data_IF_559587118057
#
_entry.id   IF_559587118057
#
_cell.length_a   1.000
_cell.length_b   1.000
_cell.length_c   1.000
_cell.angle_alpha   90.00
_cell.angle_beta   90.00
_cell.angle_gamma   90.00
#
_symmetry.space_group_name_H-M   'P 1'
#
loop_
_entity.id
_entity.type
_entity.pdbx_description
1 polymer ?
#
# COMPACT_ATOMS: atom_id res chain seq x y z
N UNK A 1 -0.74 53.42 14.10
CA UNK A 1 -1.69 52.26 13.52
C UNK A 1 -2.59 53.11 12.34
N UNK A 2 -2.81 52.31 11.31
CA UNK A 2 -3.56 53.03 9.67
C UNK A 2 -5.12 53.59 10.34
N UNK A 3 -5.75 54.00 9.65
CA UNK A 3 -7.32 54.25 9.98
C UNK A 3 -7.59 53.16 9.23
N UNK A 4 -7.56 52.62 8.49
CA UNK A 4 -7.97 50.83 8.09
C UNK A 4 -7.88 49.69 9.72
N UNK A 5 -7.32 49.37 10.20
CA UNK A 5 -6.87 49.08 11.10
C UNK A 5 -7.77 49.44 12.15
N UNK A 6 -8.13 50.41 12.86
CA UNK A 6 -8.76 50.99 13.50
C UNK A 6 -10.31 50.99 13.10
N UNK A 7 -10.99 51.06 11.64
CA UNK A 7 -11.97 50.57 11.14
C UNK A 7 -12.18 49.40 11.22
N UNK A 8 -11.58 48.69 10.78
CA UNK A 8 -11.57 47.23 10.89
C UNK A 8 -11.95 46.78 12.36
N UNK A 9 -11.09 47.00 13.47
CA UNK A 9 -11.58 46.64 14.79
C UNK A 9 -12.79 47.77 15.34
N UNK A 10 -13.29 48.58 14.48
CA UNK A 10 -15.18 49.35 15.21
C UNK A 10 -15.92 48.19 14.36
N UNK A 11 -15.78 47.91 13.24
CA UNK A 11 -16.94 47.35 12.29
C UNK A 11 -16.93 45.83 11.82
N UNK A 12 -15.77 45.07 12.54
CA UNK A 12 -15.19 43.55 12.28
C UNK A 12 -16.44 42.62 12.97
N UNK A 13 -17.00 42.95 14.09
CA UNK A 13 -17.86 42.59 15.25
C UNK A 13 -19.21 42.29 14.09
N UNK A 14 -19.81 43.52 13.71
CA UNK A 14 -20.89 43.98 13.11
C UNK A 14 -21.34 43.36 11.67
N UNK A 15 -20.21 43.20 10.98
CA UNK A 15 -20.10 42.80 9.22
C UNK A 15 -20.38 41.15 9.84
N UNK A 16 -19.42 40.25 10.78
CA UNK A 16 -19.65 39.09 11.22
C UNK A 16 -21.07 38.50 11.23
N UNK A 17 -21.67 39.75 12.36
CA UNK A 17 -23.00 39.56 12.55
C UNK A 17 -23.84 39.17 11.36
N UNK A 18 -23.62 40.26 11.07
CA UNK A 18 -24.76 40.42 10.00
C UNK A 18 -24.51 39.62 8.74
N UNK A 19 -23.17 38.80 8.76
CA UNK A 19 -22.88 38.15 7.31
C UNK A 19 -23.76 36.59 7.77
N UNK A 20 -23.51 36.48 9.55
CA UNK A 20 -24.18 35.27 9.99
C UNK A 20 -25.60 35.17 9.79
N UNK A 21 -26.76 36.03 10.07
CA UNK A 21 -27.55 36.79 9.80
C UNK A 21 -28.05 36.71 7.95
N UNK A 22 -27.24 37.02 7.66
CA UNK A 22 -27.47 37.11 5.70
C UNK A 22 -27.35 35.70 5.61
N UNK A 23 -26.36 34.48 5.80
CA UNK A 23 -25.95 32.99 5.58
C UNK A 23 -27.23 32.02 6.15
N UNK A 24 -27.91 32.60 7.19
CA UNK A 24 -29.34 32.07 7.62
C UNK A 24 -30.59 32.33 6.71
N UNK A 25 -30.36 34.14 6.67
CA UNK A 25 -31.92 33.83 5.21
C UNK A 25 -31.07 33.47 4.48
N UNK A 26 -30.57 33.21 3.81
CA UNK A 26 -30.36 32.45 2.69
C UNK A 26 -30.39 31.33 2.56
N UNK A 27 -30.07 30.20 3.35
CA UNK A 27 -30.52 29.13 4.06
C UNK A 27 -32.06 28.60 4.17
N UNK A 28 -32.51 29.93 4.87
CA UNK A 28 -34.13 29.85 5.55
C UNK A 28 -34.90 29.91 4.11
N UNK A 29 -34.76 30.89 3.49
CA UNK A 29 -35.02 31.25 1.78
C UNK A 29 -34.87 30.01 0.41
N UNK A 30 -33.86 29.07 1.23
CA UNK A 30 -33.56 28.48 0.23
C UNK A 30 -34.38 27.31 0.18
N UNK A 31 -34.61 26.62 1.51
CA UNK A 31 -35.29 25.97 2.50
C UNK A 31 -37.05 26.05 1.75
N UNK A 32 -37.69 27.22 1.84
CA UNK A 32 -38.82 27.74 1.12
C UNK A 32 -38.68 27.45 -0.47
N UNK A 33 -37.36 27.59 -1.07
CA UNK A 33 -37.78 27.79 -2.57
C UNK A 33 -37.24 26.10 -2.92
N UNK A 34 -36.93 25.21 -1.92
CA UNK A 34 -36.86 23.67 -2.47
C UNK A 34 -38.32 23.24 -3.11
N UNK A 35 -39.45 24.12 -3.12
CA UNK A 35 -40.49 23.36 -4.27
C UNK A 35 -40.36 23.74 -5.29
N UNK A 36 -39.60 23.95 -5.57
CA UNK A 36 -39.25 24.63 -7.20
C UNK A 36 -37.85 23.65 -7.45
N UNK A 37 -37.65 23.00 -9.18
CA UNK A 37 -36.74 22.70 -9.26
C UNK A 37 -35.47 22.89 -9.39
N UNK A 38 -34.28 23.37 -8.30
CA UNK A 38 -33.09 23.99 -8.71
C UNK A 38 -32.24 23.60 -9.47
N UNK A 39 -31.08 24.71 -10.23
CA UNK A 39 -30.22 24.53 -11.00
C UNK A 39 -29.00 24.30 -9.86
N UNK A 40 -27.90 23.31 -10.25
CA UNK A 40 -26.84 22.64 -9.47
C UNK A 40 -25.91 23.70 -9.13
N UNK A 41 -25.98 24.88 -9.73
CA UNK A 41 -24.84 26.02 -9.41
C UNK A 41 -25.74 26.30 -7.94
N UNK A 42 -26.99 26.44 -7.53
CA UNK A 42 -27.11 27.19 -6.44
C UNK A 42 -27.36 26.27 -5.20
N UNK A 43 -27.30 24.63 -5.43
CA UNK A 43 -27.33 23.62 -5.18
C UNK A 43 -25.47 23.63 -4.26
N UNK A 44 -24.47 24.11 -4.72
CA UNK A 44 -23.07 23.69 -4.17
C UNK A 44 -23.21 24.86 -3.56
N UNK A 45 -24.07 26.66 -3.84
CA UNK A 45 -24.10 27.65 -2.95
C UNK A 45 -24.72 27.81 -1.75
N UNK A 46 -25.79 26.66 -1.86
CA UNK A 46 -26.44 26.40 -0.31
C UNK A 46 -25.69 25.93 0.39
N UNK A 47 -24.54 24.21 -0.28
CA UNK A 47 -23.93 23.77 0.54
C UNK A 47 -22.58 24.55 1.17
N UNK A 48 -22.17 25.58 0.30
CA UNK A 48 -20.87 26.10 0.71
C UNK A 48 -21.50 27.13 1.69
N UNK A 49 -22.75 27.84 1.88
CA UNK A 49 -23.14 28.83 3.33
C UNK A 49 -23.18 27.73 3.98
N UNK A 50 -23.79 26.42 4.09
CA UNK A 50 -24.18 25.49 4.99
C UNK A 50 -22.92 24.97 5.53
N UNK A 51 -21.63 25.10 4.93
CA UNK A 51 -20.40 24.41 5.52
C UNK A 51 -19.25 25.83 6.32
N UNK A 52 -19.69 27.00 5.43
CA UNK A 52 -19.25 28.07 5.82
C UNK A 52 -20.26 28.95 7.06
N UNK A 53 -21.18 29.01 7.15
CA UNK A 53 -22.23 28.92 8.49
C UNK A 53 -21.68 29.16 10.09
N UNK A 54 -21.24 27.79 10.52
CA UNK A 54 -21.28 27.25 11.52
C UNK A 54 -19.92 28.30 11.67
N UNK A 55 -19.03 28.21 10.97
CA UNK A 55 -17.39 28.62 11.49
C UNK A 55 -17.79 30.15 11.14
N UNK A 56 -18.73 30.73 10.38
CA UNK A 56 -18.39 32.54 10.34
C UNK A 56 -19.18 32.49 11.92
N UNK A 57 -20.27 31.82 12.24
CA UNK A 57 -21.03 31.84 13.82
C UNK A 57 -20.08 31.70 15.05
N UNK A 58 -19.23 31.12 14.71
CA UNK A 58 -17.93 30.50 15.69
C UNK A 58 -16.72 31.64 16.29
N UNK A 59 -16.35 32.29 14.47
CA UNK A 59 -15.74 33.24 14.51
C UNK A 59 -16.19 34.40 15.23
N UNK A 60 -17.35 34.87 14.72
CA UNK A 60 -17.80 35.90 15.34
C UNK A 60 -17.98 36.46 16.74
N UNK A 61 -18.72 34.95 17.41
CA UNK A 61 -18.89 34.56 19.17
C UNK A 61 -17.18 34.66 19.71
N UNK A 62 -16.31 34.22 18.77
CA UNK A 62 -14.95 34.19 19.35
C UNK A 62 -14.25 35.95 19.47
N UNK A 63 -14.55 36.78 18.74
CA UNK A 63 -14.89 38.20 18.23
C UNK A 63 -15.16 38.87 19.33
N UNK A 64 -16.58 38.36 19.28
CA UNK A 64 -17.08 39.22 20.79
C UNK A 64 -16.83 38.71 22.26
N UNK A 65 -16.35 37.17 22.37
CA UNK A 65 -15.78 37.37 23.85
C UNK A 65 -14.19 37.67 24.11
N UNK A 66 -13.56 38.31 22.49
CA UNK A 66 -11.74 38.61 23.08
C UNK A 66 -12.36 40.04 23.26
N UNK A 67 -13.02 40.73 22.62
CA UNK A 67 -13.72 42.32 22.86
C UNK A 67 -14.44 41.94 24.36
N UNK A 68 -15.59 41.36 24.63
CA UNK A 68 -16.01 41.59 26.46
C UNK A 68 -14.52 41.79 27.29
N UNK A 69 -13.75 41.05 26.63
CA UNK A 69 -12.76 40.57 27.82
C UNK A 69 -11.64 42.26 28.24
N UNK A 70 -11.55 42.99 26.90
CA UNK A 70 -10.78 43.78 26.89
C UNK A 70 -11.77 45.24 27.15
N UNK A 71 -12.89 45.49 27.53
CA UNK A 71 -13.73 46.59 27.80
C UNK A 71 -13.98 46.69 29.47
N UNK A 72 -13.88 47.92 30.09
CA UNK A 72 -14.57 48.06 31.40
C UNK A 72 -16.04 47.90 31.74
N UNK A 73 -17.10 47.50 32.77
CA UNK A 73 -17.61 47.42 32.36
C UNK A 73 -18.98 47.93 32.43
N UNK A 74 -19.05 49.01 31.79
CA UNK A 74 -19.66 49.79 31.27
C UNK A 74 -20.23 49.97 30.05
N UNK A 75 -19.60 48.87 29.13
CA UNK A 75 -19.95 48.78 27.94
C UNK A 75 -20.83 48.22 27.13
N UNK A 76 -21.34 49.01 25.92
CA UNK A 76 -22.73 49.00 25.41
C UNK A 76 -23.31 47.77 25.64
N UNK A 77 -24.37 47.53 26.09
CA UNK A 77 -25.75 46.16 26.31
C UNK A 77 -25.83 46.04 25.38
N UNK A 78 -25.74 46.51 24.12
CA UNK A 78 -26.29 46.48 22.63
C UNK A 78 -25.00 45.33 22.42
N UNK A 79 -24.00 44.91 22.75
CA UNK A 79 -22.93 43.90 22.14
C UNK A 79 -23.26 42.61 23.30
N UNK A 80 -23.75 42.62 23.87
CA UNK A 80 -24.43 41.29 24.69
C UNK A 80 -25.38 40.24 24.27
N UNK A 81 -26.32 41.45 23.66
CA UNK A 81 -27.72 41.13 22.79
C UNK A 81 -27.02 40.20 21.38
N UNK A 82 -26.36 40.21 21.05
CA UNK A 82 -25.49 39.57 19.88
C UNK A 82 -25.43 37.97 20.19
N UNK A 83 -25.02 37.65 21.59
CA UNK A 83 -24.48 36.23 21.69
C UNK A 83 -25.83 35.31 21.84
N UNK A 84 -26.98 35.66 22.17
CA UNK A 84 -28.06 34.72 22.28
C UNK A 84 -28.53 34.67 20.81
N UNK A 85 -28.45 35.42 20.04
CA UNK A 85 -28.73 35.54 18.79
C UNK A 85 -27.76 34.51 17.66
N UNK A 86 -26.21 34.71 18.00
CA UNK A 86 -25.00 33.83 17.61
C UNK A 86 -25.23 32.74 17.99
N UNK A 87 -25.83 32.04 19.42
CA UNK A 87 -25.75 31.02 19.63
C UNK A 87 -27.38 30.39 19.27
N UNK A 88 -27.97 30.59 18.84
CA UNK A 88 -29.38 30.36 18.47
C UNK A 88 -28.78 30.11 16.93
N UNK A 89 -28.30 30.98 16.19
CA UNK A 89 -27.34 30.36 14.84
C UNK A 89 -26.59 29.11 14.82
N UNK A 90 -25.61 28.58 15.71
CA UNK A 90 -24.84 27.71 16.02
C UNK A 90 -25.68 26.33 16.58
N UNK A 91 -26.76 26.53 17.00
CA UNK A 91 -28.44 25.46 17.35
C UNK A 91 -29.54 25.44 15.80
N UNK A 92 -29.55 26.00 14.89
CA UNK A 92 -30.37 26.66 14.39
C UNK A 92 -30.50 25.66 12.92
N UNK A 93 -29.46 24.82 12.73
CA UNK A 93 -28.96 24.38 11.01
C UNK A 93 -29.42 22.78 11.09
N UNK A 94 -29.75 21.78 12.14
CA UNK A 94 -30.45 20.73 11.99
C UNK A 94 -31.83 20.68 10.97
N UNK A 95 -32.65 21.24 10.68
CA UNK A 95 -33.39 21.28 10.12
C UNK A 95 -33.16 20.22 8.63
N UNK A 96 -32.27 20.44 8.13
CA UNK A 96 -31.56 20.10 6.92
C UNK A 96 -31.18 18.49 7.04
N UNK A 97 -31.09 17.69 7.90
CA UNK A 97 -30.61 16.61 8.26
C UNK A 97 -31.57 15.46 8.13
N UNK A 98 -32.95 15.86 7.61
CA UNK A 98 -33.74 14.99 7.31
C UNK A 98 -34.72 14.87 5.96
N UNK A 99 -33.46 15.04 4.99
CA UNK A 99 -33.86 15.35 3.26
C UNK A 99 -33.00 14.18 2.85
N UNK A 100 -33.79 13.34 2.66
CA UNK A 100 -33.38 11.85 1.64
C UNK A 100 -32.07 10.95 2.50
N UNK A 101 -32.42 9.88 2.30
CA UNK A 101 -31.55 8.97 2.91
C UNK A 101 -30.49 8.79 1.87
N UNK A 102 -31.07 9.22 0.75
CA UNK A 102 -29.90 9.61 -1.12
C UNK A 102 -28.32 10.43 -0.38
N UNK A 103 -28.77 11.50 0.15
CA UNK A 103 -27.48 12.45 0.87
C UNK A 103 -26.75 11.89 2.27
N UNK A 104 -26.43 10.54 1.83
CA UNK A 104 -25.98 10.02 3.42
C UNK A 104 -24.33 10.47 2.94
N UNK A 105 -24.42 11.90 3.40
CA UNK A 105 -23.24 12.61 3.77
C UNK A 105 -21.29 12.41 5.28
N UNK A 106 -22.07 10.99 4.59
CA UNK A 106 -20.30 10.96 5.62
C UNK A 106 -19.26 10.52 4.43
N UNK A 107 -19.45 9.81 3.27
CA UNK A 107 -18.67 8.99 1.84
C UNK A 107 -18.30 10.17 1.44
N UNK A 108 -18.95 11.21 1.24
CA UNK A 108 -18.14 13.08 0.74
C UNK A 108 -17.03 13.81 1.47
N UNK A 109 -17.26 13.63 2.46
CA UNK A 109 -16.49 14.15 3.30
C UNK A 109 -15.29 13.38 3.43
N UNK A 110 -15.47 11.67 3.23
CA UNK A 110 -14.61 11.09 3.81
C UNK A 110 -13.72 11.56 2.08
N UNK A 111 -14.31 11.09 1.02
CA UNK A 111 -14.12 11.51 -0.13
C UNK A 111 -12.65 12.22 -0.62
N UNK A 112 -13.30 13.89 0.09
CA UNK A 112 -12.73 15.12 0.06
C UNK A 112 -11.35 14.91 0.32
N UNK A 113 -11.24 14.36 1.75
CA UNK A 113 -9.99 13.75 2.98
C UNK A 113 -9.31 12.76 2.31
N UNK A 114 -9.84 11.69 1.73
CA UNK A 114 -9.01 10.95 0.58
C UNK A 114 -8.11 11.67 -0.77
N UNK A 115 -8.75 12.38 -1.68
CA UNK A 115 -8.20 13.20 -2.77
C UNK A 115 -7.50 14.41 -2.32
N UNK A 116 -7.60 14.87 -1.27
CA UNK A 116 -6.28 15.82 -0.46
C UNK A 116 -5.20 15.11 -0.54
N UNK A 117 -5.29 14.31 0.81
CA UNK A 117 -4.64 13.26 0.65
C UNK A 117 -3.93 12.32 -0.18
N UNK A 118 -4.42 11.88 -1.47
CA UNK A 118 -3.81 11.74 -2.44
C UNK A 118 -2.95 12.73 -3.53
N UNK A 119 -3.88 13.91 -2.91
CA UNK A 119 -2.89 15.11 -4.02
C UNK A 119 -1.85 15.16 -3.47
N UNK A 120 -2.16 15.27 -1.86
CA UNK A 120 -0.79 15.50 -0.80
C UNK A 120 0.58 14.37 -1.49
N UNK A 121 0.04 13.20 -1.27
CA UNK A 121 1.42 12.11 -1.46
C UNK A 121 1.10 12.22 -2.89
N UNK A 122 0.65 12.50 -3.94
CA UNK A 122 1.24 12.76 -5.30
C UNK A 122 2.01 14.05 -5.43
N UNK A 123 1.62 15.44 -4.88
CA UNK A 123 2.88 16.36 -4.77
C UNK A 123 3.77 15.81 -4.44
N UNK A 124 4.14 15.47 -2.91
CA UNK A 124 5.08 14.86 -2.33
C UNK A 124 5.96 13.76 -2.59
N UNK A 125 5.63 13.25 -4.04
CA UNK A 125 6.24 12.33 -4.63
C UNK A 125 6.60 12.35 -5.40
N UNK A 126 5.67 13.57 -6.65
CA UNK A 126 6.12 13.96 -7.75
C UNK A 126 7.51 14.98 -7.38
N UNK A 127 7.41 15.96 -6.52
CA UNK A 127 8.40 16.86 -5.74
C UNK A 127 9.87 15.60 -4.84
N UNK A 128 9.76 14.13 -4.58
CA UNK A 128 10.47 13.88 -4.21
C UNK A 128 11.35 13.22 -5.20
N UNK A 129 10.74 12.73 -6.10
CA UNK A 129 10.78 11.65 -7.33
C UNK A 129 11.54 13.41 -8.59
N UNK A 130 10.86 14.50 -8.64
CA UNK A 130 11.88 16.00 -9.12
C UNK A 130 13.43 15.65 -9.42
N UNK A 131 13.88 14.86 -8.44
CA UNK A 131 15.80 15.29 -8.29
C UNK A 131 16.89 13.87 -8.06
N UNK A 132 17.20 13.74 -8.81
CA UNK A 132 18.26 12.60 -8.83
C UNK A 132 17.82 10.77 -9.39
N UNK A 133 16.62 10.88 -8.13
CA UNK A 133 16.42 9.29 -8.24
C UNK A 133 15.62 9.20 -9.47
N UNK A 134 14.91 9.74 -10.58
CA UNK A 134 13.95 9.99 -11.64
C UNK A 134 15.35 9.28 -12.80
N UNK A 135 16.63 9.23 -12.68
CA UNK A 135 17.65 8.40 -14.01
C UNK A 135 17.68 6.45 -13.80
N UNK A 136 17.53 6.34 -12.27
CA UNK A 136 17.57 4.58 -11.94
C UNK A 136 16.38 4.02 -12.69
N UNK A 137 15.09 4.37 -12.64
CA UNK A 137 14.01 3.61 -12.73
C UNK A 137 14.14 3.85 -14.66
N UNK A 138 13.81 5.64 -15.05
CA UNK A 138 13.72 6.09 -16.43
C UNK A 138 14.51 4.97 -17.20
N UNK A 139 15.87 4.32 -17.08
CA UNK A 139 16.73 3.91 -18.00
C UNK A 139 16.17 2.51 -18.02
N UNK A 140 15.37 1.77 -17.46
CA UNK A 140 14.71 0.38 -17.49
C UNK A 140 13.41 0.37 -17.90
N UNK A 141 12.33 1.39 -17.23
CA UNK A 141 11.32 0.97 -17.82
C UNK A 141 10.44 1.93 -18.75
N UNK A 142 10.73 1.71 -20.37
CA UNK A 142 10.19 2.62 -21.08
C UNK A 142 8.94 2.17 -21.93
N UNK A 143 8.52 1.26 -21.62
CA UNK A 143 7.45 0.99 -22.14
C UNK A 143 6.46 -0.10 -20.84
N UNK A 144 4.66 -0.60 -21.71
CA UNK A 144 4.11 -1.22 -20.55
C UNK A 144 4.66 -3.02 -20.65
N UNK A 145 5.56 -3.11 -21.69
CA UNK A 145 6.03 -4.84 -21.30
C UNK A 145 7.29 -4.91 -20.46
N UNK A 146 7.98 -3.80 -20.70
CA UNK A 146 9.42 -3.61 -19.79
C UNK A 146 8.52 -3.11 -17.99
N UNK A 147 7.46 -2.71 -17.96
CA UNK A 147 6.96 -2.85 -16.79
C UNK A 147 6.14 -4.02 -16.03
N UNK A 148 5.21 -4.69 -17.02
CA UNK A 148 5.09 -5.70 -16.70
C UNK A 148 5.57 -6.65 -16.53
N UNK A 149 7.15 -7.05 -17.57
CA UNK A 149 8.21 -8.00 -17.31
C UNK A 149 8.62 -7.54 -15.35
N UNK A 150 9.27 -6.17 -15.60
CA UNK A 150 9.50 -5.78 -13.95
C UNK A 150 8.68 -6.80 -12.83
N UNK A 151 7.44 -6.25 -12.87
CA UNK A 151 6.13 -6.55 -11.83
C UNK A 151 6.07 -8.23 -12.18
N UNK A 152 6.57 -8.53 -12.94
CA UNK A 152 5.82 -9.98 -12.80
C UNK A 152 8.22 -10.74 -12.45
N UNK A 153 8.83 -10.14 -11.82
CA UNK A 153 9.94 -10.65 -11.01
C UNK A 153 9.17 -10.50 -9.73
N UNK A 154 9.87 -11.33 -9.09
CA UNK A 154 9.82 -11.75 -7.40
C UNK A 154 10.91 -11.37 -7.03
N UNK A 155 12.38 -11.28 -7.44
CA UNK A 155 13.67 -11.00 -7.05
C UNK A 155 14.32 -11.25 -7.97
N UNK A 156 14.41 -11.96 -9.37
CA UNK A 156 15.01 -12.61 -10.49
C UNK A 156 15.81 -11.50 -11.03
N UNK A 157 15.21 -10.25 -11.08
CA UNK A 157 15.89 -8.89 -11.55
C UNK A 157 17.31 -8.96 -10.90
N UNK A 158 16.55 -8.39 -8.98
CA UNK A 158 17.66 -8.21 -8.66
C UNK A 158 18.88 -9.37 -8.19
N UNK A 159 18.90 -10.51 -8.44
CA UNK A 159 19.97 -11.69 -8.92
C UNK A 159 20.52 -11.52 -10.18
N UNK A 160 20.08 -10.91 -10.94
CA UNK A 160 20.18 -10.45 -12.56
C UNK A 160 21.31 -9.92 -12.62
N UNK A 161 20.88 -8.60 -12.16
CA UNK A 161 21.70 -7.60 -11.58
C UNK A 161 23.00 -7.68 -10.84
N UNK A 162 23.16 -8.72 -10.17
CA UNK A 162 23.82 -8.74 -9.22
C UNK A 162 24.91 -10.47 -9.28
N UNK A 163 24.97 -10.44 -10.84
CA UNK A 163 24.72 -11.82 -11.60
C UNK A 163 24.80 -12.96 -10.40
N UNK A 164 24.33 -13.12 -9.49
CA UNK A 164 23.70 -14.22 -8.66
C UNK A 164 22.67 -15.11 -9.41
N UNK A 165 22.25 -14.68 -10.57
CA UNK A 165 21.28 -15.32 -11.07
C UNK A 165 21.95 -16.28 -12.37
N UNK A 166 22.89 -15.32 -12.74
CA UNK A 166 23.33 -16.87 -13.91
C UNK A 166 24.08 -18.12 -13.34
N UNK A 167 24.80 -18.21 -12.40
CA UNK A 167 25.21 -19.90 -11.55
C UNK A 167 24.11 -20.19 -10.85
N UNK A 168 22.77 -19.61 -11.23
CA UNK A 168 21.49 -20.90 -10.03
C UNK A 168 21.82 -20.41 -9.03
N UNK A 169 23.03 -19.98 -7.87
CA UNK A 169 23.59 -19.97 -6.54
C UNK A 169 22.23 -19.77 -5.54
N UNK A 170 21.76 -18.50 -6.44
CA UNK A 170 20.13 -18.23 -5.47
C UNK A 170 19.11 -18.49 -5.98
N UNK A 171 19.14 -18.45 -7.28
CA UNK A 171 17.81 -18.99 -8.19
C UNK A 171 16.67 -19.45 -7.60
N UNK A 172 17.47 -21.16 -7.23
CA UNK A 172 16.47 -21.67 -7.04
C UNK A 172 15.37 -21.33 -5.86
N UNK A 173 15.67 -20.25 -4.84
CA UNK A 173 15.21 -19.76 -3.79
C UNK A 173 13.65 -19.03 -4.31
N UNK A 174 13.84 -19.01 -5.84
CA UNK A 174 12.63 -17.90 -6.47
C UNK A 174 12.03 -18.89 -7.33
N UNK A 175 12.24 -20.41 -7.38
CA UNK A 175 11.47 -21.36 -7.98
C UNK A 175 10.30 -21.70 -7.10
N UNK A 176 9.90 -21.75 -6.18
CA UNK A 176 8.84 -22.62 -5.35
C UNK A 176 7.72 -21.64 -5.45
N UNK A 177 6.54 -22.14 -4.86
CA UNK A 177 5.37 -21.30 -4.54
C UNK A 177 5.61 -19.86 -3.54
N UNK A 178 4.62 -18.94 -3.83
CA UNK A 178 5.32 -17.11 -3.81
C UNK A 178 5.50 -16.85 -2.23
N UNK A 179 4.01 -18.03 -1.74
CA UNK A 179 4.40 -18.62 -0.22
C UNK A 179 5.31 -18.63 0.77
N UNK A 180 6.25 -19.73 0.06
CA UNK A 180 7.14 -20.33 1.06
C UNK A 180 8.59 -19.65 0.20
N UNK A 181 8.34 -18.56 -0.99
CA UNK A 181 9.89 -17.48 -0.71
C UNK A 181 9.61 -16.52 -0.07
N UNK A 182 8.26 -16.39 0.31
CA UNK A 182 8.60 -15.32 1.35
C UNK A 182 8.76 -15.93 2.73
N UNK A 183 8.63 -16.71 3.22
CA UNK A 183 8.68 -17.00 4.24
C UNK A 183 10.33 -17.76 4.43
N UNK A 184 11.03 -18.63 3.08
CA UNK A 184 12.21 -18.80 2.87
C UNK A 184 12.92 -17.60 2.80
N UNK A 185 12.58 -16.55 2.43
CA UNK A 185 13.87 -15.42 2.39
C UNK A 185 13.47 -14.28 3.38
N UNK A 186 12.69 -14.33 4.64
CA UNK A 186 12.33 -13.73 5.76
C UNK A 186 13.02 -14.50 6.76
N UNK A 187 13.18 -15.95 6.72
CA UNK A 187 14.18 -16.76 7.61
C UNK A 187 15.27 -16.46 7.21
N UNK A 188 15.84 -16.82 6.31
CA UNK A 188 17.34 -16.25 5.41
C UNK A 188 17.59 -14.66 6.10
N UNK A 189 16.82 -14.03 5.79
CA UNK A 189 16.93 -12.52 5.92
C UNK A 189 17.37 -11.98 7.74
N UNK A 190 16.42 -12.53 8.53
CA UNK A 190 16.63 -12.67 10.46
C UNK A 190 18.07 -13.58 10.56
N UNK A 191 18.05 -14.87 9.54
CA UNK A 191 19.67 -15.91 9.77
C UNK A 191 20.77 -14.85 9.41
N UNK A 192 20.48 -14.04 8.83
CA UNK A 192 21.67 -13.25 7.79
C UNK A 192 22.54 -11.83 9.06
N UNK A 193 21.23 -11.23 9.51
CA UNK A 193 21.04 -10.12 10.23
C UNK A 193 21.33 -10.49 11.58
N UNK A 194 20.87 -11.38 12.48
CA UNK A 194 21.10 -11.77 13.64
C UNK A 194 23.23 -13.36 13.47
N UNK A 195 23.62 -12.97 12.26
CA UNK A 195 24.87 -13.55 12.13
C UNK A 195 25.99 -13.11 12.92
N UNK A 196 26.45 -13.83 13.27
CA UNK A 196 28.12 -13.27 14.16
C UNK A 196 29.31 -12.12 13.47
N UNK A 197 29.18 -12.19 12.06
CA UNK A 197 29.38 -11.59 10.75
C UNK A 197 28.96 -10.42 10.22
N UNK A 198 27.71 -10.20 11.12
CA UNK A 198 27.11 -9.11 10.12
C UNK A 198 28.04 -7.72 11.36
N UNK A 199 27.85 -6.71 10.68
CA UNK A 199 28.66 -5.40 11.07
C UNK A 199 27.55 -4.33 12.31
N UNK A 200 27.92 -3.64 13.00
CA UNK A 200 26.51 -2.74 13.15
C UNK A 200 26.34 -2.16 12.14
N UNK A 201 27.08 -1.37 11.26
CA UNK A 201 26.54 -0.91 9.75
C UNK A 201 25.84 -2.00 8.85
N UNK A 202 26.06 -3.06 8.63
CA UNK A 202 25.23 -4.28 8.29
C UNK A 202 23.86 -4.03 8.62
N UNK A 203 23.49 -4.03 9.84
CA UNK A 203 22.24 -4.23 10.71
C UNK A 203 21.53 -2.74 10.47
N UNK A 204 21.86 -1.54 10.65
CA UNK A 204 21.35 -0.38 9.75
C UNK A 204 20.80 -0.56 7.60
N UNK A 205 22.53 -1.17 7.12
CA UNK A 205 21.56 -1.37 5.85
C UNK A 205 20.54 -2.09 6.08
N UNK A 206 20.34 -3.13 6.72
CA UNK A 206 19.74 -3.97 6.49
C UNK A 206 17.81 -3.61 7.37
N UNK A 207 17.85 -2.84 8.13
CA UNK A 207 16.59 -2.16 8.78
C UNK A 207 15.20 -1.76 7.83
N UNK A 208 15.64 -1.61 6.74
CA UNK A 208 14.89 -1.11 5.92
C UNK A 208 14.38 -2.66 4.87
N UNK A 209 14.86 -3.47 4.93
CA UNK A 209 14.65 -4.98 4.38
C UNK A 209 14.18 -5.81 5.42
N UNK A 210 14.22 -5.02 6.65
CA UNK A 210 13.49 -6.60 7.56
C UNK A 210 12.36 -5.77 8.06
N UNK A 211 12.02 -4.33 8.06
CA UNK A 211 10.16 -3.63 7.98
C UNK A 211 9.46 -4.74 7.13
N UNK A 212 10.67 -4.75 5.78
CA UNK A 212 9.85 -4.82 4.21
C UNK A 212 9.59 -6.60 4.62
N UNK A 213 10.27 -7.26 4.92
CA UNK A 213 10.53 -8.70 5.84
C UNK A 213 8.99 -8.98 6.21
N UNK A 214 8.92 -8.63 7.83
CA UNK A 214 8.25 -8.44 8.55
C UNK A 214 6.54 -8.32 8.41
N UNK A 215 6.62 -6.97 7.46
CA UNK A 215 5.04 -6.76 6.84
C UNK A 215 4.98 -7.96 5.88
N UNK A 216 5.75 -8.72 5.23
CA UNK A 216 5.60 -9.28 4.19
C UNK A 216 5.08 -11.03 5.20
N UNK A 217 5.84 -11.29 5.91
CA UNK A 217 5.53 -12.13 6.89
C UNK A 217 3.99 -11.79 7.61
N UNK A 218 3.58 -10.59 7.60
CA UNK A 218 2.55 -10.67 8.94
C UNK A 218 1.50 -10.57 7.34
N UNK A 219 1.38 -10.27 6.13
CA UNK A 219 0.71 -10.69 4.89
C UNK A 219 -0.07 -12.03 5.50
N UNK A 220 1.27 -12.86 5.36
CA UNK A 220 1.27 -14.30 4.71
C UNK A 220 0.57 -15.03 6.19
N UNK A 221 0.36 -14.44 7.36
CA UNK A 221 -0.06 -14.84 8.45
C UNK A 221 -1.35 -14.61 8.62
N UNK A 222 -1.73 -13.04 9.04
CA UNK A 222 -2.74 -12.73 9.37
C UNK A 222 -3.86 -12.34 7.78
N UNK A 223 -3.34 -12.03 6.73
CA UNK A 223 -3.90 -11.07 5.87
C UNK A 223 -3.47 -11.92 4.29
N UNK A 224 -3.62 -13.26 4.63
CA UNK A 224 -3.16 -13.98 3.11
C UNK A 224 -4.26 -13.59 1.62
N UNK A 225 -5.25 -13.44 2.22
CA UNK A 225 -6.04 -12.29 0.65
C UNK A 225 -5.49 -11.46 0.22
N UNK A 226 -4.52 -10.57 0.71
CA UNK A 226 -3.97 -9.34 0.19
C UNK A 226 -2.64 -9.78 -0.49
N UNK A 227 -2.22 -10.84 -0.17
CA UNK A 227 -0.52 -10.85 -0.77
C UNK A 227 -0.94 -11.89 -2.44
N UNK A 228 -2.24 -12.58 -2.16
CA UNK A 228 -2.40 -13.34 -3.70
C UNK A 228 -2.84 -14.27 -3.75
N UNK A 229 -3.96 -14.60 -4.76
CA UNK A 229 -4.62 -15.46 -4.93
C UNK A 229 -4.13 -17.12 -4.37
N UNK A 230 -4.95 -17.45 -3.81
CA UNK A 230 -4.20 -19.48 -3.19
C UNK A 230 -3.60 -19.26 -2.38
N UNK A 231 -3.10 -18.48 -1.59
CA UNK A 231 -1.76 -18.14 -0.71
C UNK A 231 -2.13 -19.24 0.66
N UNK A 232 -1.18 -20.04 1.22
CA UNK A 232 -1.85 -21.33 1.81
C UNK A 232 -1.71 -21.03 3.37
N UNK A 233 -3.02 -20.59 4.13
CA UNK A 233 -2.50 -20.39 5.95
C UNK A 233 -1.97 -21.01 6.01
N UNK A 234 -1.86 -22.42 6.30
CA UNK A 234 -1.23 -22.84 6.93
C UNK A 234 0.47 -23.58 6.38
N UNK A 235 0.91 -22.77 5.81
CA UNK A 235 2.13 -22.82 5.36
C UNK A 235 3.10 -22.04 6.85
N UNK A 236 2.95 -21.09 7.05
CA UNK A 236 3.46 -20.14 8.38
C UNK A 236 3.47 -21.51 9.71
N UNK A 237 2.45 -21.70 9.97
CA UNK A 237 2.22 -23.44 11.20
C UNK A 237 3.19 -24.14 10.86
N UNK A 238 3.05 -24.45 9.91
CA UNK A 238 3.97 -25.78 9.49
C UNK A 238 5.36 -25.52 9.73
N UNK A 239 6.21 -24.32 9.09
CA UNK A 239 7.50 -24.00 9.25
C UNK A 239 7.64 -23.34 10.58
N UNK A 240 7.16 -22.90 11.43
CA UNK A 240 6.78 -23.01 13.12
C UNK A 240 7.46 -24.60 13.77
N UNK A 241 6.50 -25.11 13.36
CA UNK A 241 6.63 -27.26 13.84
C UNK A 241 7.92 -27.50 13.47
N UNK A 242 8.47 -27.03 12.03
CA UNK A 242 9.90 -27.55 11.45
C UNK A 242 11.10 -26.79 12.32
N UNK A 243 10.87 -25.69 12.38
CA UNK A 243 11.75 -24.71 13.51
C UNK A 243 11.84 -25.50 15.05
N UNK A 244 10.77 -25.47 15.53
CA UNK A 244 10.41 -26.02 17.03
C UNK A 244 11.32 -27.68 17.15
N UNK A 245 10.89 -28.45 15.69
CA UNK A 245 11.63 -29.62 15.73
C UNK A 245 13.48 -29.63 15.80
N UNK A 246 13.32 -28.58 14.64
CA UNK A 246 15.13 -28.17 14.79
C UNK A 246 15.47 -27.64 15.90
N UNK A 247 14.94 -27.08 16.99
CA UNK A 247 15.18 -26.58 18.27
C UNK A 247 15.43 -27.79 19.27
N UNK A 248 14.60 -28.75 18.46
CA UNK A 248 14.43 -29.89 19.74
C UNK A 248 13.79 -29.87 21.05
N UNK A 249 13.15 -28.35 21.44
CA UNK A 249 12.26 -28.19 22.94
C UNK A 249 13.73 -26.96 23.57
N UNK A 250 14.57 -26.68 22.65
CA UNK A 250 15.55 -25.84 23.55
C UNK A 250 15.51 -24.74 23.08
N UNK A 251 15.35 -23.37 23.97
CA UNK A 251 14.77 -22.37 24.02
C UNK A 251 16.20 -21.84 24.70
N UNK A 252 17.12 -21.21 23.60
CA UNK A 252 18.16 -20.28 23.79
C UNK A 252 17.61 -19.12 24.45
N UNK A 253 18.39 -18.45 25.65
CA UNK A 253 18.16 -16.72 25.96
C UNK A 253 17.91 -15.70 25.12
N UNK A 254 18.92 -15.96 24.50
CA UNK A 254 19.06 -15.06 22.97
C UNK A 254 18.86 -15.65 21.70
N UNK A 255 18.21 -14.64 21.14
CA UNK A 255 18.26 -14.58 19.75
C UNK A 255 19.36 -15.07 18.78
N UNK A 256 21.08 -14.78 19.27
CA UNK A 256 21.71 -15.15 18.32
C UNK A 256 22.34 -16.28 18.77
N UNK A 257 22.12 -16.76 19.69
CA UNK A 257 22.14 -18.00 20.34
C UNK A 257 21.23 -19.32 19.94
N UNK A 258 20.46 -18.96 19.59
CA UNK A 258 19.00 -19.51 18.75
C UNK A 258 19.49 -19.96 16.93
N UNK A 259 19.76 -18.56 16.77
CA UNK A 259 20.57 -18.47 15.19
C UNK A 259 21.42 -19.33 14.80
N UNK A 260 22.68 -19.64 15.92
CA UNK A 260 23.79 -20.66 16.00
C UNK A 260 23.15 -21.67 16.02
N UNK A 261 22.37 -22.19 16.67
CA UNK A 261 21.58 -23.51 17.04
C UNK A 261 20.93 -24.19 15.58
N UNK A 262 20.13 -23.14 15.29
CA UNK A 262 19.74 -23.35 13.91
C UNK A 262 20.62 -23.82 12.90
N UNK A 263 21.52 -22.53 12.34
CA UNK A 263 22.27 -22.86 11.09
C UNK A 263 23.29 -24.39 11.68
N UNK A 264 24.13 -24.60 13.07
CA UNK A 264 24.74 -25.92 13.23
C UNK A 264 23.41 -26.89 12.91
N UNK A 265 22.49 -27.30 13.49
CA UNK A 265 22.12 -28.23 13.05
C UNK A 265 21.12 -28.46 11.52
N UNK A 266 20.97 -27.75 10.94
CA UNK A 266 20.20 -27.79 9.39
C UNK A 266 22.02 -28.07 9.08
N UNK A 267 23.09 -28.34 9.33
CA UNK A 267 24.31 -28.57 8.51
C UNK A 267 24.18 -30.10 8.62
N UNK A 268 23.71 -30.53 10.23
CA UNK A 268 23.82 -31.88 9.89
C UNK A 268 23.01 -33.12 9.38
N UNK A 269 23.91 -34.44 8.75
CA UNK A 269 22.71 -35.14 7.68
C UNK A 269 22.17 -35.61 8.09
N UNK A 270 21.99 -36.35 9.94
CA UNK A 270 20.95 -36.57 10.29
C UNK A 270 19.93 -35.82 10.51
N UNK A 271 19.49 -34.51 10.18
CA UNK A 271 18.57 -34.04 10.48
C UNK A 271 17.51 -33.87 9.42
N UNK A 272 17.76 -34.37 7.63
CA UNK A 272 17.52 -34.45 6.67
C UNK A 272 16.49 -35.69 6.29
N UNK A 273 17.05 -36.96 7.36
CA UNK A 273 16.09 -38.33 7.00
C UNK A 273 15.18 -38.45 7.94
N UNK A 274 14.89 -37.56 9.03
CA UNK A 274 13.38 -37.75 9.45
C UNK A 274 12.17 -37.23 8.41
N UNK A 275 11.32 -38.07 7.68
CA UNK A 275 10.16 -38.21 7.08
C UNK A 275 9.35 -36.36 7.83
N UNK A 276 9.60 -36.25 8.93
CA UNK A 276 8.97 -35.04 9.59
C UNK A 276 9.61 -33.58 9.81
N UNK A 277 10.63 -33.37 9.28
CA UNK A 277 10.99 -31.83 8.90
C UNK A 277 10.77 -31.45 7.84
N UNK A 278 9.95 -30.34 7.53
CA UNK A 278 9.84 -29.47 6.09
C UNK A 278 11.35 -29.16 5.36
N UNK A 279 11.49 -29.26 4.27
CA UNK A 279 12.38 -28.70 3.70
C UNK A 279 12.61 -27.06 3.74
N UNK A 280 11.67 -26.39 4.20
CA UNK A 280 12.17 -24.72 4.39
C UNK A 280 12.71 -24.72 5.23
N UNK A 281 13.07 -24.67 6.36
CA UNK A 281 14.11 -24.25 7.15
C UNK A 281 15.24 -24.66 7.14
N UNK A 282 15.59 -25.69 6.94
CA UNK A 282 17.07 -26.36 6.12
C UNK A 282 17.47 -25.84 4.60
N UNK A 283 16.36 -25.12 3.78
CA UNK A 283 16.74 -24.54 2.38
C UNK A 283 17.03 -23.09 3.00
N UNK A 284 16.28 -22.05 4.18
CA UNK A 284 16.49 -21.38 4.74
C UNK A 284 18.06 -20.64 5.00
N UNK A 285 18.33 -21.59 6.01
CA UNK A 285 19.82 -21.87 6.15
C UNK A 285 20.57 -21.79 4.94
N UNK A 286 20.49 -22.94 3.89
CA UNK A 286 21.60 -22.94 2.90
C UNK A 286 21.41 -21.39 2.22
N UNK A 287 20.52 -20.77 2.06
CA UNK A 287 20.03 -19.66 1.60
C UNK A 287 20.52 -18.14 2.05
N UNK A 288 20.74 -18.61 3.60
CA UNK A 288 21.34 -17.43 4.28
C UNK A 288 22.99 -17.25 4.01
N UNK A 289 23.58 -18.91 4.16
CA UNK A 289 24.72 -19.02 4.24
C UNK A 289 25.54 -18.26 2.69
N UNK A 290 24.27 -18.99 1.47
CA UNK A 290 25.08 -18.14 0.27
C UNK A 290 24.72 -16.54 0.17
N UNK A 291 24.54 -15.86 0.87
CA UNK A 291 23.99 -14.70 1.25
C UNK A 291 25.19 -14.10 2.10
N UNK A 292 25.79 -14.89 3.17
CA UNK A 292 26.96 -14.61 3.77
C UNK A 292 28.31 -15.07 3.33
N UNK A 293 28.20 -15.70 2.50
CA UNK A 293 29.16 -16.05 1.46
C UNK A 293 30.02 -14.40 0.72
N UNK A 294 29.07 -13.55 0.11
CA UNK A 294 28.70 -12.40 -0.43
C UNK A 294 29.96 -11.63 0.76
N UNK A 295 31.41 -11.24 0.05
CA UNK A 295 32.44 -10.34 0.52
C UNK A 295 32.26 -9.09 1.08
N UNK A 296 31.31 -8.57 0.05
CA UNK A 296 30.62 -7.07 0.56
C UNK A 296 29.60 -7.20 1.17
N UNK A 297 29.42 -6.74 2.49
CA UNK A 297 28.21 -6.92 3.40
C UNK A 297 26.81 -5.33 3.01
N UNK A 298 27.52 -4.55 1.90
CA UNK A 298 26.93 -3.48 1.32
C UNK A 298 26.06 -4.45 0.00
N UNK A 299 27.13 -4.74 -0.43
CA UNK A 299 26.18 -5.48 -1.70
C UNK A 299 25.66 -6.35 -1.41
N UNK A 300 25.74 -7.55 -0.03
CA UNK A 300 24.85 -8.42 0.05
C UNK A 300 23.68 -7.81 0.77
N UNK A 301 23.42 -6.89 1.84
CA UNK A 301 22.31 -6.01 1.59
C UNK A 301 21.38 -5.08 0.79
N UNK A 302 21.94 -4.72 0.02
CA UNK A 302 21.22 -4.81 -1.98
C UNK A 302 20.74 -5.71 -2.23
N UNK A 303 21.11 -6.52 -2.50
CA UNK A 303 20.39 -7.59 -2.73
C UNK A 303 19.41 -8.19 -1.94
N UNK A 304 19.59 -8.32 -0.86
CA UNK A 304 18.28 -8.65 0.42
C UNK A 304 17.28 -7.42 0.15
N UNK A 305 17.46 -6.18 0.01
CA UNK A 305 16.43 -4.51 -0.26
C UNK A 305 15.81 -5.23 -1.59
N UNK A 306 16.96 -5.35 -2.87
CA UNK A 306 16.26 -5.30 -4.21
C UNK A 306 15.22 -6.48 -4.18
N UNK A 307 15.43 -7.87 -3.63
CA UNK A 307 14.27 -9.03 -3.35
C UNK A 307 12.99 -8.51 -2.48
N UNK A 308 13.10 -8.36 -1.55
CA UNK A 308 11.84 -7.63 -0.62
C UNK A 308 11.12 -6.37 -1.79
N UNK A 309 11.50 -5.39 -2.25
CA UNK A 309 10.59 -4.47 -2.82
C UNK A 309 10.24 -5.03 -4.04
N UNK A 310 11.32 -6.08 -4.83
CA UNK A 310 10.48 -6.89 -6.08
C UNK A 310 9.27 -7.83 -5.87
N UNK A 311 9.48 -8.55 -4.50
CA UNK A 311 8.51 -9.56 -4.00
C UNK A 311 6.81 -8.70 -3.44
N UNK A 312 7.39 -7.09 -2.84
CA UNK A 312 6.32 -6.34 -2.60
C UNK A 312 5.29 -5.62 -3.43
N UNK A 313 6.14 -5.06 -4.60
CA UNK A 313 5.52 -4.95 -5.90
C UNK A 313 4.47 -5.49 -6.37
N UNK A 314 5.50 -7.35 -6.18
CA UNK A 314 4.80 -8.36 -7.20
C UNK A 314 3.56 -8.92 -6.37
N UNK A 315 3.62 -8.51 -4.96
CA UNK A 315 1.65 -8.67 -4.40
C UNK A 315 1.33 -7.44 -4.63
N UNK A 316 1.31 -6.44 -4.72
CA UNK A 316 0.62 -5.22 -4.88
C UNK A 316 -0.10 -5.32 -6.04
N UNK A 317 0.83 -6.01 -6.99
CA UNK A 317 0.04 -5.91 -8.15
C UNK A 317 -0.62 -7.41 -8.38
N UNK A 318 -0.45 -8.09 -7.58
CA UNK A 318 -1.60 -9.46 -7.99
C UNK A 318 -2.57 -9.56 -6.71
N UNK A 319 -2.79 -8.46 -5.43
CA UNK A 319 -3.76 -8.34 -5.15
C UNK A 319 -5.01 -7.28 -5.79
N UNK A 320 -6.24 -8.44 -5.00
CA UNK A 320 -7.47 -8.12 -5.85
C UNK A 320 -7.70 -6.57 -5.64
N UNK A 321 -7.89 -5.68 -6.48
CA UNK A 321 -8.17 -4.29 -6.47
C UNK A 321 -9.49 -4.08 -5.64
N UNK A 322 -10.38 -4.49 -5.57
CA UNK A 322 -11.53 -4.69 -4.61
C UNK A 322 -11.47 -4.77 -2.85
N UNK A 323 -9.86 -5.69 -2.85
CA UNK A 323 -9.29 -5.56 -1.16
C UNK A 323 -8.63 -4.43 -0.91
N UNK A 324 -7.86 -3.26 -2.15
CA UNK A 324 -7.14 -2.43 -1.54
C UNK A 324 -8.31 -1.53 -1.60
N UNK A 325 -9.47 -1.22 -2.21
CA UNK A 325 -10.31 -0.85 -2.05
C UNK A 325 -11.14 -0.87 -1.00
N UNK A 326 -11.47 -1.63 -0.66
CA UNK A 326 -11.87 -1.99 1.09
C UNK A 326 -11.18 -1.64 2.19
N UNK A 327 -9.83 -2.05 2.62
CA UNK A 327 -8.75 -1.50 3.58
C UNK A 327 -8.56 -0.34 3.39
N UNK A 328 -9.26 0.45 2.04
CA UNK A 328 -8.84 2.35 2.18
C UNK A 328 -9.91 2.89 3.02
N UNK A 329 -11.27 2.12 3.59
CA UNK A 329 -12.14 2.60 4.60
C UNK A 329 -11.73 2.37 6.11
N UNK A 330 -10.66 1.54 6.17
CA UNK A 330 -10.40 0.97 7.51
C UNK A 330 -9.44 1.72 8.00
N UNK A 331 -8.00 2.29 7.19
CA UNK A 331 -6.93 2.50 7.28
C UNK A 331 -6.19 2.72 5.44
N UNK A 332 -5.02 3.37 5.21
CA UNK A 332 -4.08 3.17 3.99
C UNK A 332 -3.78 2.14 4.17
N UNK A 333 -3.73 0.77 4.16
CA UNK A 333 -2.30 -0.60 4.00
C UNK A 333 -1.38 -0.02 3.08
N UNK A 334 0.06 -0.45 3.68
CA UNK A 334 1.07 -0.23 2.76
C UNK A 334 1.06 -0.47 1.38
N UNK A 335 0.60 -1.79 1.34
CA UNK A 335 -0.07 -2.81 0.27
C UNK A 335 -0.77 -1.94 -0.82
N UNK A 336 -1.35 -1.12 -0.09
CA UNK A 336 -2.58 -0.56 -1.55
C UNK A 336 -1.37 1.02 -1.75
N UNK A 337 -0.71 1.85 -0.95
CA UNK A 337 -0.23 2.54 -1.43
C UNK A 337 1.05 2.10 -1.97
N UNK A 338 1.91 1.46 -2.20
CA UNK A 338 2.32 0.40 -3.42
C UNK A 338 1.67 0.33 -4.37
N UNK A 339 0.56 -0.25 -4.38
CA UNK A 339 -0.29 -0.11 -5.40
C UNK A 339 -0.79 0.95 -6.06
N UNK A 340 -1.06 1.69 -5.46
CA UNK A 340 -1.62 3.41 -6.32
C UNK A 340 -0.61 3.84 -6.50
N UNK A 341 0.77 3.95 -6.11
CA UNK A 341 2.22 4.31 -6.89
C UNK A 341 2.51 3.63 -8.14
N UNK A 342 2.23 2.09 -8.05
CA UNK A 342 2.58 1.55 -9.28
C UNK A 342 1.42 1.73 -10.48
N UNK A 343 -0.02 1.76 -9.80
CA UNK A 343 -1.07 2.64 -11.01
C UNK A 343 -0.61 3.79 -11.46
N UNK A 344 -0.47 4.85 -10.89
CA UNK A 344 0.39 6.05 -11.31
C UNK A 344 1.45 5.82 -12.34
N UNK A 345 2.29 5.00 -12.16
CA UNK A 345 3.71 5.00 -12.75
C UNK A 345 2.91 3.96 -14.34
N UNK A 346 2.11 3.60 -14.42
CA UNK A 346 1.46 3.23 -15.79
C UNK A 346 1.07 1.65 -15.49
N UNK A 347 0.78 1.01 -14.25
CA UNK A 347 0.04 -0.59 -14.39
C UNK A 347 -1.28 -0.61 -15.12
N UNK A 348 -1.76 -1.53 -16.09
CA UNK A 348 -2.95 -2.15 -16.02
C UNK A 348 -2.72 -3.31 -15.01
N UNK A 349 -3.82 -3.38 -14.19
CA UNK A 349 -4.15 -4.37 -12.99
C UNK A 349 -4.43 -5.57 -13.96
N UNK A 350 -4.61 -6.54 -12.81
CA UNK A 350 -5.64 -7.90 -13.16
C UNK A 350 -6.56 -7.67 -13.90
N UNK A 351 -7.53 -6.82 -13.38
CA UNK A 351 -8.96 -6.65 -13.73
C UNK A 351 -9.19 -5.90 -14.91
N UNK A 352 -8.15 -4.83 -15.34
CA UNK A 352 -7.95 -3.98 -16.55
C UNK A 352 -7.58 -5.15 -17.34
N UNK A 353 -6.91 -6.51 -17.42
CA UNK A 353 -6.92 -7.17 -18.20
C UNK A 353 -7.99 -8.00 -18.48
N UNK A 354 -8.89 -8.53 -17.47
CA UNK A 354 -9.93 -9.34 -17.67
C UNK A 354 -11.11 -8.10 -18.93
N UNK A 355 -11.18 -6.99 -18.33
CA UNK A 355 -11.90 -6.14 -19.40
C UNK A 355 -11.85 -5.86 -20.32
N UNK A 356 -10.42 -6.13 -20.84
CA UNK A 356 -9.40 -5.99 -21.90
C UNK A 356 -9.80 -6.75 -23.29
N UNK A 357 -9.69 -8.40 -22.37
CA UNK A 357 -9.52 -9.28 -23.07
C UNK A 357 -11.52 -9.36 -23.54
N UNK A 358 -11.77 -8.88 -25.01
CA UNK A 358 -12.45 -9.96 -25.86
C UNK A 358 -11.98 -11.62 -25.83
N UNK A 359 -13.29 -12.06 -26.41
CA UNK A 359 -13.01 -13.58 -26.25
C UNK A 359 -11.51 -13.83 -27.07
N UNK A 360 -10.75 -15.03 -26.28
CA UNK A 360 -9.55 -15.13 -26.71
C UNK A 360 -9.25 -15.91 -28.28
N UNK A 361 -8.17 -14.74 -28.78
CA UNK A 361 -7.80 -15.43 -30.46
C UNK A 361 -6.61 -16.03 -30.26
N UNK A 362 -5.99 -16.07 -29.18
CA UNK A 362 -4.70 -16.44 -28.95
C UNK A 362 -3.95 -17.57 -27.93
N UNK A 363 -4.67 -18.54 -28.34
CA UNK A 363 -4.64 -19.94 -27.49
C UNK A 363 -4.69 -20.89 -28.78
N UNK A 364 -5.83 -20.59 -30.02
CA UNK A 364 -5.70 -21.32 -31.17
C UNK A 364 -4.81 -21.86 -32.26
N UNK A 365 -3.88 -20.35 -32.04
CA UNK A 365 -2.32 -20.57 -32.74
C UNK A 365 -1.18 -21.07 -32.50
N UNK A 366 -1.21 -21.12 -31.14
CA UNK A 366 -0.42 -22.54 -30.76
C UNK A 366 -0.60 -23.34 -30.60
N UNK A 367 -2.05 -24.26 -30.49
CA UNK A 367 -2.30 -25.30 -30.57
C UNK A 367 -2.47 -25.84 -32.00
N UNK A 368 -2.68 -25.11 -32.61
CA UNK A 368 -2.63 -25.56 -34.22
C UNK A 368 -0.86 -25.63 -34.84
N UNK A 369 0.18 -25.18 -34.07
CA UNK A 369 1.93 -25.24 -34.58
C UNK A 369 2.35 -25.93 -33.53
N UNK A 370 1.54 -26.76 -32.57
CA UNK A 370 2.27 -27.61 -31.83
C UNK A 370 1.26 -29.25 -32.56
N UNK A 371 0.38 -29.06 -32.94
CA UNK A 371 -0.51 -30.42 -33.90
C UNK A 371 -0.14 -30.50 -35.05
N UNK A 372 0.99 -29.24 -35.82
CA UNK A 372 1.65 -29.51 -37.17
C UNK A 372 2.87 -30.39 -36.51
N UNK A 373 3.50 -29.68 -35.67
CA UNK A 373 5.12 -30.34 -35.39
C UNK A 373 4.76 -31.91 -34.68
N UNK A 374 4.10 -32.34 -33.79
CA UNK A 374 3.71 -33.44 -34.09
C UNK A 374 3.21 -34.87 -34.78
N UNK A 375 2.29 -34.18 -35.93
CA UNK A 375 2.24 -34.93 -37.06
C UNK A 375 3.40 -35.30 -38.15
N UNK A 376 4.43 -34.24 -38.27
CA UNK A 376 5.45 -34.62 -38.79
C UNK A 376 6.45 -35.08 -38.53
N UNK A 377 6.18 -35.27 -37.00
CA UNK A 377 7.31 -36.33 -36.05
C UNK A 377 7.01 -37.85 -36.27
N UNK A 378 5.75 -37.97 -36.25
CA UNK A 378 5.05 -39.61 -36.36
C UNK A 378 4.91 -40.05 -37.91
N UNK A 379 5.23 -39.54 -39.16
CA UNK A 379 5.30 -39.87 -40.57
C UNK A 379 6.54 -40.36 -40.33
N UNK A 380 7.24 -39.79 -40.07
CA UNK A 380 9.23 -39.86 -40.16
C UNK A 380 9.63 -41.32 -39.13
N UNK A 381 9.25 -41.34 -38.14
CA UNK A 381 9.05 -43.26 -37.31
C UNK A 381 8.33 -44.09 -38.11
N UNK A 382 7.42 -43.61 -38.71
CA UNK A 382 6.68 -45.13 -39.71
C UNK A 382 7.35 -45.26 -41.14
N UNK A 383 8.26 -44.63 -41.31
CA UNK A 383 8.99 -45.39 -42.70
C UNK A 383 10.49 -45.59 -42.54
N UNK A 384 10.77 -45.43 -41.32
CA UNK A 384 12.17 -46.36 -40.85
C UNK A 384 12.07 -47.55 -40.05
N UNK A 385 10.72 -48.25 -39.78
CA UNK A 385 10.41 -49.13 -39.18
C UNK A 385 10.14 -50.35 -40.39
N UNK A 386 10.12 -49.87 -42.18
CA UNK A 386 9.33 -51.52 -42.91
C UNK A 386 10.20 -51.17 -43.83
N UNK A 387 11.94 -51.67 -43.72
CA UNK A 387 13.01 -51.85 -44.50
C UNK A 387 13.64 -52.61 -43.59
N UNK A 388 13.40 -54.11 -43.34
CA UNK A 388 14.34 -55.21 -42.45
C UNK A 388 12.75 -56.33 -42.59
N UNK A 389 12.47 -57.18 -43.37
CA UNK A 389 12.55 -58.04 -44.09
C UNK A 389 12.59 -58.76 -45.02
N UNK A 390 13.37 -58.99 -46.07
CA UNK A 390 13.14 -60.23 -47.04
C UNK A 390 14.50 -60.50 -47.14
#
# INVERSE_FOLDING_TARGET
MSFSVQWWDEWQLRILVLGSLFIQYFLFLSSVVRRCPLPSWLRLFMWLAYLGGDALAIYALATLFNRHRQLPPDGSILEVLWTPVLLIHLGGQHSMAAYNIEDNELWSRHAIIVVSQVTVALYVFCKSWSGEKRNGWTGYIHDAASYTRFNSHRGQWTLNKHSLGRDNRLGWSLKMAFDRSILLWHIATDLCFHHQNTTPHGQECAAASRVISNYMAYLLYIRPEMLMLGTRNGIFTVACDDAELIMGGRLALDVSGLVQIILHRAQQPRALNTTKIGALVPNACRLAEALMELHDEGERWEVVQGIWVEMLCYSASRCRGYLHAKNMNEGPELLSKVWILLSLMGMETPADRYQKLGPPKAMEEEEEEEEEEEEEEEGDHEVEGLVVDC
#
